data_IF_185967235133
#
_entry.id   IF_185967235133
#
_cell.length_a   1.000
_cell.length_b   1.000
_cell.length_c   1.000
_cell.angle_alpha   90.00
_cell.angle_beta   90.00
_cell.angle_gamma   90.00
#
_symmetry.space_group_name_H-M   'P 1'
#
loop_
_entity.id
_entity.type
_entity.pdbx_description
1 polymer ?
#
# COMPACT_ATOMS: atom_id res chain seq x y z
N UNK A 1 16.13 -8.63 -3.47
CA UNK A 1 15.43 -7.80 -4.09
C UNK A 1 13.93 -8.34 -4.48
N UNK A 2 13.53 -9.16 -3.15
CA UNK A 2 11.68 -9.98 -4.01
C UNK A 2 10.99 -8.83 -4.08
N UNK A 3 10.38 -9.54 -4.49
CA UNK A 3 8.53 -8.03 -4.99
C UNK A 3 8.29 -7.24 -3.77
N UNK A 4 8.40 -8.31 -2.65
CA UNK A 4 7.81 -7.37 -1.32
C UNK A 4 9.06 -6.59 -0.97
N UNK A 5 9.99 -6.65 -1.07
CA UNK A 5 11.14 -5.72 -0.96
C UNK A 5 11.26 -4.29 -1.95
N UNK A 6 10.73 -4.41 -2.97
CA UNK A 6 10.79 -3.29 -3.61
C UNK A 6 9.02 -2.90 -3.49
N UNK A 7 8.24 -3.49 -2.88
CA UNK A 7 6.99 -2.72 -2.62
C UNK A 7 7.14 -2.23 -1.17
N UNK A 8 8.13 -2.42 -0.28
CA UNK A 8 8.34 -2.11 1.22
C UNK A 8 9.30 -0.54 1.22
N UNK A 9 10.22 -0.83 -0.26
CA UNK A 9 10.52 0.65 0.04
C UNK A 9 10.11 1.73 -0.59
N UNK A 10 9.48 0.75 -1.57
CA UNK A 10 8.25 1.91 -2.19
C UNK A 10 7.67 2.76 -1.14
N UNK A 11 6.86 1.74 -0.52
CA UNK A 11 6.03 2.48 0.56
C UNK A 11 6.59 3.04 1.93
N UNK A 12 7.68 2.90 1.95
CA UNK A 12 8.25 3.54 2.71
C UNK A 12 8.42 5.24 2.21
N UNK A 13 9.19 5.21 0.80
CA UNK A 13 8.99 6.70 0.18
C UNK A 13 7.64 7.42 0.17
N UNK A 14 6.85 6.38 0.03
CA UNK A 14 5.33 7.02 -0.29
C UNK A 14 5.18 7.66 1.50
N UNK A 15 5.04 7.19 2.55
CA UNK A 15 4.62 7.31 3.66
C UNK A 15 5.47 8.54 4.26
N UNK A 16 7.18 8.45 3.92
CA UNK A 16 7.95 9.90 3.95
C UNK A 16 7.62 10.83 3.34
N UNK A 17 6.95 10.94 2.11
CA UNK A 17 6.11 12.15 1.53
C UNK A 17 5.24 12.49 2.04
N UNK A 18 4.42 11.92 2.88
CA UNK A 18 3.63 12.73 3.73
C UNK A 18 3.65 12.83 5.31
N UNK A 19 5.32 12.91 5.58
CA UNK A 19 5.93 13.19 6.94
C UNK A 19 5.33 12.24 8.05
N UNK A 20 4.93 10.71 7.39
CA UNK A 20 4.79 9.56 8.47
C UNK A 20 5.82 8.56 8.59
N UNK A 21 5.91 8.57 9.86
CA UNK A 21 7.34 7.75 10.85
C UNK A 21 6.85 6.33 10.08
N UNK A 22 7.67 6.06 9.31
CA UNK A 22 7.21 4.81 8.31
C UNK A 22 7.87 3.32 9.16
N UNK A 23 8.08 3.30 10.03
CA UNK A 23 9.21 1.63 10.15
C UNK A 23 8.46 1.20 10.75
N UNK A 24 6.98 1.15 11.36
CA UNK A 24 5.98 0.59 12.10
C UNK A 24 5.30 0.57 11.10
N UNK A 25 4.64 1.81 10.31
CA UNK A 25 3.63 1.19 9.39
C UNK A 25 3.75 0.88 8.20
N UNK A 26 4.81 0.91 7.76
CA UNK A 26 5.17 -0.27 6.60
C UNK A 26 5.09 -1.30 7.13
N UNK A 27 5.30 -1.96 7.87
CA UNK A 27 5.99 -3.27 8.02
C UNK A 27 4.07 -3.87 8.37
N UNK A 28 3.79 -2.89 9.06
CA UNK A 28 1.79 -3.03 9.26
C UNK A 28 0.81 -3.23 7.96
N UNK A 29 1.39 -2.27 7.34
CA UNK A 29 1.01 -2.08 5.95
C UNK A 29 1.02 -3.45 4.99
N UNK A 30 2.58 -3.61 5.20
CA UNK A 30 3.02 -5.26 4.16
C UNK A 30 2.11 -6.14 5.08
N UNK A 31 1.99 -6.78 6.30
CA UNK A 31 1.66 -7.47 6.85
C UNK A 31 -0.47 -7.62 6.31
N UNK A 32 -0.32 -7.42 6.77
CA UNK A 32 -1.73 -7.06 5.91
C UNK A 32 -1.68 -7.48 4.73
N UNK A 33 -1.43 -6.98 3.52
CA UNK A 33 -1.47 -7.15 2.37
C UNK A 33 -0.97 -8.14 1.98
N UNK A 34 0.29 -8.56 2.96
CA UNK A 34 0.42 -10.38 2.49
C UNK A 34 -0.11 -11.24 3.13
N UNK A 35 -1.48 -10.99 4.01
CA UNK A 35 -2.24 -11.78 4.82
C UNK A 35 -3.11 -12.85 3.49
N UNK A 36 -3.84 -13.76 4.06
CA UNK A 36 -4.75 -14.66 3.09
C UNK A 36 -5.97 -14.14 2.88
N UNK A 37 -6.02 -12.82 3.14
CA UNK A 37 -7.37 -12.47 3.37
C UNK A 37 -7.85 -12.02 1.95
N UNK A 38 -8.87 -11.43 1.76
CA UNK A 38 -9.52 -11.17 0.84
C UNK A 38 -9.20 -9.61 0.77
N UNK A 39 -9.07 -9.13 -0.68
CA UNK A 39 -8.65 -7.49 -0.81
C UNK A 39 -9.41 -6.64 -0.10
N UNK A 40 -10.91 -6.93 0.13
CA UNK A 40 -11.86 -6.24 0.28
C UNK A 40 -11.32 -5.74 1.76
N UNK A 41 -10.69 -6.61 3.32
CA UNK A 41 -10.42 -6.94 3.91
C UNK A 41 -8.86 -6.25 4.16
N UNK A 42 -8.14 -6.56 3.49
CA UNK A 42 -7.34 -5.55 3.31
C UNK A 42 -7.41 -4.50 3.29
N UNK A 43 -8.05 -3.94 2.33
CA UNK A 43 -8.62 -2.76 2.41
C UNK A 43 -8.91 -2.06 3.33
N UNK A 44 -10.11 -2.94 4.09
CA UNK A 44 -10.46 -2.34 5.41
C UNK A 44 -9.50 -1.77 6.14
N UNK A 45 -8.61 -2.54 6.82
CA UNK A 45 -7.70 -3.02 7.70
C UNK A 45 -6.83 -1.86 7.38
N UNK A 46 -6.46 -1.40 5.71
CA UNK A 46 -5.42 -0.53 5.50
C UNK A 46 -6.07 0.94 6.02
N UNK A 47 -7.37 1.28 5.25
CA UNK A 47 -8.16 2.23 5.54
C UNK A 47 -8.12 2.65 7.75
N UNK A 48 -8.50 1.96 8.30
CA UNK A 48 -8.73 2.19 9.57
C UNK A 48 -7.00 3.09 9.86
N UNK A 49 -5.92 2.20 9.78
CA UNK A 49 -4.43 2.53 9.87
C UNK A 49 -4.45 4.01 9.32
N UNK A 50 -4.36 3.71 8.27
CA UNK A 50 -4.00 5.02 7.24
C UNK A 50 -5.37 6.36 8.35
N UNK A 51 -6.34 6.15 8.39
CA UNK A 51 -7.02 7.03 8.51
C UNK A 51 -6.60 7.90 10.04
N UNK A 52 -6.13 6.61 10.68
CA UNK A 52 -4.92 7.33 11.68
C UNK A 52 -4.08 7.86 12.24
N UNK A 53 -3.20 7.78 11.30
CA UNK A 53 -1.71 8.24 10.82
C UNK A 53 -1.98 9.15 10.35
N UNK A 54 -3.21 9.16 9.34
CA UNK A 54 -3.12 10.09 8.23
C UNK A 54 -4.47 11.08 8.85
N UNK A 55 -4.07 12.66 8.09
CA UNK A 55 -5.83 13.38 8.48
C UNK A 55 -6.22 14.48 7.25
N UNK A 56 -5.04 14.55 6.23
CA UNK A 56 -5.87 15.34 5.14
C UNK A 56 -4.98 14.65 4.06
N UNK A 57 -5.02 13.38 3.81
CA UNK A 57 -4.62 12.51 2.79
C UNK A 57 -6.16 11.74 3.12
N UNK A 58 -6.26 11.57 1.53
CA UNK A 58 -7.57 10.53 0.40
C UNK A 58 -7.07 9.43 0.64
N UNK A 59 -7.63 8.66 1.49
CA UNK A 59 -7.52 7.17 2.63
C UNK A 59 -7.97 5.99 1.22
N UNK A 60 -8.71 6.40 0.65
CA UNK A 60 -9.13 5.80 -0.49
C UNK A 60 -7.98 5.55 -1.39
N UNK A 61 -7.61 6.87 -1.84
CA UNK A 61 -6.83 7.11 -3.14
C UNK A 61 -5.59 6.29 -2.73
N UNK A 62 -5.15 6.29 -1.37
CA UNK A 62 -3.91 6.06 -0.89
C UNK A 62 -3.78 4.72 -0.66
N UNK A 63 -4.93 3.69 -0.40
CA UNK A 63 -4.96 2.59 -0.13
C UNK A 63 -5.18 2.03 -1.50
N UNK A 64 -5.81 2.21 -2.95
CA UNK A 64 -6.04 1.81 -4.10
C UNK A 64 -4.46 1.58 -4.67
N UNK A 65 -3.84 3.05 -3.97
CA UNK A 65 -2.14 3.36 -4.86
C UNK A 65 -1.52 2.16 -3.92
N UNK A 66 -1.62 1.80 -2.66
CA UNK A 66 -1.26 0.31 -2.35
C UNK A 66 -1.41 -0.63 -2.45
N UNK A 67 -2.22 -1.31 -2.87
CA UNK A 67 -2.96 -2.52 -3.35
C UNK A 67 -2.63 -2.67 -4.89
N UNK A 68 -2.66 -1.80 -5.94
CA UNK A 68 -2.04 -1.20 -7.15
C UNK A 68 -0.79 -1.84 -7.21
N UNK A 69 0.18 -0.94 -6.10
CA UNK A 69 1.45 -0.98 -6.73
C UNK A 69 1.79 -2.28 -5.80
N UNK A 70 1.28 -3.30 -4.75
CA UNK A 70 1.20 -4.64 -4.36
C UNK A 70 1.17 -5.88 -5.68
N UNK A 71 -0.27 -5.30 -6.37
CA UNK A 71 -0.23 -5.88 -7.49
C UNK A 71 0.95 -6.00 -8.54
N UNK A 72 1.16 -4.72 -8.63
CA UNK A 72 2.15 -4.64 -9.90
C UNK A 72 3.61 -5.01 -9.25
N UNK A 73 4.04 -5.26 -8.23
CA UNK A 73 4.77 -5.52 -7.79
C UNK A 73 4.91 -7.72 -7.68
N UNK A 74 3.49 -7.94 -7.67
CA UNK A 74 3.34 -9.50 -7.42
C UNK A 74 2.79 -10.06 -8.69
N UNK A 75 2.26 -9.30 -9.92
CA UNK A 75 1.73 -9.67 -11.29
C UNK A 75 2.84 -9.11 -11.61
N UNK A 76 4.17 -9.86 -12.44
CA UNK A 76 4.84 -9.82 -13.54
C UNK A 76 4.42 -9.68 -14.90
N UNK A 77 3.13 -9.46 -15.26
CA UNK A 77 2.71 -10.03 -16.13
C UNK A 77 0.65 -9.62 -16.46
N UNK A 78 0.58 -8.21 -16.70
CA UNK A 78 -0.78 -8.00 -17.49
C UNK A 78 -1.17 -6.51 -17.53
N UNK A 79 -0.66 -5.94 -18.69
CA UNK A 79 -1.16 -4.71 -19.33
C UNK A 79 -2.51 -4.30 -18.94
N UNK A 80 -3.24 -2.95 -18.85
CA UNK A 80 -2.83 -1.96 -19.65
C UNK A 80 -3.36 -0.19 -19.04
N UNK A 81 -2.30 0.83 -19.53
CA UNK A 81 -2.82 1.69 -19.60
C UNK A 81 -4.17 2.27 -19.39
N UNK A 82 -4.90 3.21 -18.68
CA UNK A 82 -5.98 4.40 -18.98
C UNK A 82 -6.01 6.01 -18.22
N UNK A 83 -5.14 6.24 -19.84
CA UNK A 83 -5.51 7.91 -19.86
C UNK A 83 -6.75 8.08 -20.26
N UNK A 84 -7.54 8.87 -19.77
CA UNK A 84 -9.23 9.25 -20.22
C UNK A 84 -9.17 10.93 -19.35
#
# INVERSE_FOLDING_TARGET
>A
MTSQEVFNQWLTQKLESFDIDDEVLGSYISSIITSDESDSEKKDSLKDILAGVTHDVDIDSLCDEIMDKWSECHKSTCDVKKEG
#
